data_IF_668486082904
#
_entry.id   IF_668486082904
#
_cell.length_a   1.000
_cell.length_b   1.000
_cell.length_c   1.000
_cell.angle_alpha   90.00
_cell.angle_beta   90.00
_cell.angle_gamma   90.00
#
_symmetry.space_group_name_H-M   'P 1'
#
loop_
_entity.id
_entity.type
_entity.pdbx_description
1 polymer ?
#
# COMPACT_ATOMS: atom_id res chain seq x y z
N UNK A 1 -9.49 9.87 28.74
CA UNK A 1 -8.49 10.76 28.25
C UNK A 1 -7.37 9.98 27.12
N UNK A 2 -7.03 10.34 26.31
CA UNK A 2 -5.86 10.38 25.44
C UNK A 2 -4.87 9.53 26.50
N UNK A 3 -4.17 8.62 26.81
CA UNK A 3 -3.18 8.45 27.45
C UNK A 3 -1.68 8.74 26.80
N UNK A 4 -2.14 10.33 26.35
CA UNK A 4 -0.42 11.11 25.99
C UNK A 4 0.05 10.14 24.51
N UNK A 5 -0.94 9.15 24.04
CA UNK A 5 -0.11 8.49 22.58
C UNK A 5 -0.19 9.28 21.45
N UNK A 6 -1.56 10.22 20.92
CA UNK A 6 -1.51 11.00 19.89
C UNK A 6 -1.91 12.62 20.71
N UNK A 7 -1.30 13.40 19.93
CA UNK A 7 -1.22 14.47 19.93
C UNK A 7 -1.91 15.18 18.63
N UNK A 8 -3.05 16.69 18.67
CA UNK A 8 -3.48 17.00 17.17
C UNK A 8 -2.83 17.87 16.72
N UNK A 9 -3.01 18.06 15.64
CA UNK A 9 -2.28 18.77 14.56
C UNK A 9 -2.67 20.26 13.90
N UNK A 10 -2.34 21.11 12.81
CA UNK A 10 -3.20 21.25 12.50
C UNK A 10 -4.25 21.02 11.12
N UNK A 11 -3.94 19.92 11.32
CA UNK A 11 -4.22 19.15 9.73
C UNK A 11 -4.40 17.56 9.88
N UNK A 12 -4.54 17.15 11.67
CA UNK A 12 -5.32 15.76 12.44
C UNK A 12 -4.16 15.21 13.03
N UNK A 13 -3.57 14.14 13.11
CA UNK A 13 -2.91 13.51 14.41
C UNK A 13 -1.81 13.41 14.23
N UNK A 14 -1.14 13.22 15.31
CA UNK A 14 0.55 12.59 15.05
C UNK A 14 0.94 11.65 16.55
N UNK A 15 1.33 10.71 16.40
CA UNK A 15 1.93 9.86 17.76
C UNK A 15 2.97 10.81 18.54
N UNK A 16 3.09 10.81 19.39
CA UNK A 16 4.03 10.98 20.59
C UNK A 16 5.24 10.23 20.41
N UNK A 17 6.06 10.45 20.94
CA UNK A 17 7.45 9.70 21.21
C UNK A 17 6.90 8.41 22.34
N UNK A 18 6.33 8.79 23.26
CA UNK A 18 5.83 7.71 23.84
C UNK A 18 4.12 6.77 23.07
N UNK A 19 3.70 7.24 22.44
CA UNK A 19 2.96 6.35 21.81
C UNK A 19 3.46 5.75 20.30
N UNK A 20 4.58 6.55 19.77
CA UNK A 20 5.41 5.29 18.53
C UNK A 20 6.11 4.44 19.54
N UNK A 21 6.58 4.96 20.68
CA UNK A 21 7.23 3.52 21.57
C UNK A 21 5.92 2.22 22.00
N UNK A 22 5.08 2.89 22.35
CA UNK A 22 3.92 2.13 22.55
C UNK A 22 3.32 1.41 21.06
N UNK A 23 3.30 1.54 19.97
CA UNK A 23 2.98 0.90 18.76
C UNK A 23 3.97 -0.07 18.49
N UNK A 24 5.61 0.60 18.77
CA UNK A 24 6.09 -0.49 18.28
C UNK A 24 6.38 -1.84 19.21
N UNK A 25 6.14 -1.93 20.32
CA UNK A 25 5.47 -2.59 21.38
C UNK A 25 4.78 -3.91 21.23
N UNK A 26 3.56 -2.90 20.27
CA UNK A 26 2.43 -3.16 19.57
C UNK A 26 2.73 -4.47 18.38
N UNK A 27 3.25 -4.07 17.63
CA UNK A 27 3.60 -4.26 16.45
C UNK A 27 4.80 -5.47 16.81
N UNK A 28 5.64 -5.34 17.26
CA UNK A 28 6.69 -6.48 18.30
C UNK A 28 5.83 -7.43 18.68
N UNK A 29 4.28 -7.46 19.23
CA UNK A 29 4.01 -8.50 20.13
C UNK A 29 3.10 -9.26 18.67
N UNK A 30 2.54 -8.84 17.58
CA UNK A 30 1.84 -9.00 16.76
C UNK A 30 2.95 -9.77 15.83
N UNK A 31 4.21 -9.45 15.39
CA UNK A 31 4.84 -10.22 14.62
C UNK A 31 5.68 -11.15 15.12
N UNK A 32 5.80 -12.17 16.81
CA UNK A 32 6.03 -12.64 17.41
C UNK A 32 5.13 -13.77 17.32
N UNK A 33 3.38 -13.09 17.16
CA UNK A 33 2.08 -13.96 17.01
C UNK A 33 1.77 -14.93 15.57
N UNK A 34 2.20 -13.94 15.04
CA UNK A 34 2.05 -14.14 13.25
C UNK A 34 2.79 -15.53 13.19
N UNK A 35 2.53 -16.25 12.11
CA UNK A 35 3.14 -17.46 11.64
C UNK A 35 4.03 -17.19 10.74
N UNK A 36 5.11 -17.45 11.01
CA UNK A 36 6.25 -17.20 9.95
C UNK A 36 6.72 -17.49 8.67
N UNK A 37 6.07 -18.83 8.54
CA UNK A 37 6.09 -19.12 6.86
C UNK A 37 4.76 -18.91 6.11
N UNK A 38 3.50 -18.64 6.62
CA UNK A 38 2.39 -18.16 6.50
C UNK A 38 2.87 -16.16 5.94
N UNK A 39 3.33 -15.68 6.97
CA UNK A 39 3.32 -14.00 6.22
C UNK A 39 4.51 -14.18 5.08
N UNK A 40 6.09 -15.01 5.44
CA UNK A 40 6.90 -14.99 4.23
C UNK A 40 6.56 -15.48 2.86
N UNK A 41 5.48 -16.35 3.34
CA UNK A 41 4.70 -16.74 1.61
C UNK A 41 3.89 -15.75 1.15
N UNK A 42 2.90 -14.97 2.05
CA UNK A 42 1.98 -13.67 1.31
C UNK A 42 2.82 -12.96 1.30
N UNK A 43 4.21 -12.28 1.80
CA UNK A 43 4.73 -11.43 1.16
C UNK A 43 5.67 -11.83 0.32
N UNK A 44 6.09 -12.56 -0.13
CA UNK A 44 6.77 -13.64 -1.51
C UNK A 44 6.02 -12.89 -3.03
N UNK A 45 4.43 -13.67 -2.76
CA UNK A 45 3.54 -13.48 -3.53
C UNK A 45 3.30 -11.70 -3.44
N UNK A 46 3.07 -10.87 -2.66
CA UNK A 46 2.87 -9.90 -2.67
C UNK A 46 4.02 -9.04 -3.17
N UNK A 47 5.39 -9.18 -3.51
CA UNK A 47 6.38 -9.22 -4.11
C UNK A 47 6.01 -8.66 -5.78
N UNK A 48 5.24 -9.65 -5.97
CA UNK A 48 5.13 -10.02 -7.48
C UNK A 48 4.26 -8.84 -8.14
N UNK A 49 3.35 -8.94 -7.27
CA UNK A 49 2.48 -7.84 -7.39
C UNK A 49 3.04 -6.15 -7.88
N UNK A 50 3.55 -5.91 -6.41
CA UNK A 50 4.42 -5.07 -6.34
C UNK A 50 5.10 -4.59 -7.76
N UNK A 51 5.72 -5.29 -8.24
CA UNK A 51 6.21 -5.55 -9.69
C UNK A 51 5.66 -4.65 -10.44
N UNK A 52 4.46 -5.25 -11.16
CA UNK A 52 3.48 -4.82 -11.60
C UNK A 52 2.82 -3.83 -11.12
N UNK A 53 2.28 -3.51 -9.68
CA UNK A 53 2.01 -2.19 -9.90
C UNK A 53 2.75 -1.10 -10.08
N UNK A 54 3.86 -1.13 -9.80
CA UNK A 54 4.92 0.00 -10.13
C UNK A 54 5.43 0.12 -11.60
N UNK A 55 5.14 -0.79 -12.30
CA UNK A 55 4.56 -0.38 -13.83
C UNK A 55 3.81 0.52 -14.55
N UNK A 56 2.95 -0.19 -13.87
CA UNK A 56 1.25 0.44 -14.26
C UNK A 56 1.44 2.11 -13.71
N UNK A 57 1.59 2.18 -12.26
CA UNK A 57 2.20 4.02 -11.41
C UNK A 57 3.15 4.61 -12.29
N UNK A 58 4.01 3.93 -13.02
CA UNK A 58 5.19 4.51 -13.72
C UNK A 58 4.51 4.77 -15.01
N UNK A 59 3.69 4.15 -15.93
CA UNK A 59 3.25 4.49 -17.22
C UNK A 59 2.00 5.75 -16.59
N UNK A 60 1.29 5.78 -15.46
CA UNK A 60 0.50 6.57 -15.19
C UNK A 60 0.81 7.72 -14.63
N UNK A 61 2.16 8.17 -14.65
CA UNK A 61 3.15 9.24 -14.34
C UNK A 61 4.01 9.63 -15.50
N UNK A 62 4.05 8.63 -16.02
CA UNK A 62 5.83 8.90 -17.10
C UNK A 62 5.25 7.95 -18.52
N UNK A 63 5.24 8.62 -19.85
CA UNK A 63 5.31 8.19 -21.15
C UNK A 63 6.31 7.30 -21.45
N UNK A 64 7.54 7.75 -21.03
CA UNK A 64 8.83 7.61 -21.03
C UNK A 64 9.60 7.86 -19.98
N UNK A 65 11.23 7.31 -19.49
CA UNK A 65 11.91 7.55 -18.65
C UNK A 65 12.18 9.76 -18.71
N UNK A 66 11.67 10.19 -19.83
CA UNK A 66 11.77 11.92 -20.05
C UNK A 66 10.77 12.97 -20.35
N UNK A 67 9.74 12.27 -20.56
CA UNK A 67 8.18 12.70 -20.93
C UNK A 67 7.10 12.07 -19.78
N UNK A 68 6.66 13.11 -18.88
CA UNK A 68 5.39 13.59 -18.20
C UNK A 68 3.87 13.11 -18.79
N UNK A 69 3.20 11.77 -18.63
CA UNK A 69 2.15 11.66 -18.70
C UNK A 69 0.88 12.83 -18.69
N UNK A 70 0.87 13.97 -19.29
CA UNK A 70 0.10 14.65 -19.50
C UNK A 70 -1.94 14.88 -19.85
N UNK A 71 -2.20 12.98 -19.70
CA UNK A 71 -3.44 12.76 -19.79
C UNK A 71 -4.46 13.19 -20.97
N UNK A 72 -3.75 13.67 -22.19
CA UNK A 72 -4.08 14.38 -23.02
C UNK A 72 -4.52 12.73 -24.10
N UNK A 73 -4.05 11.96 -24.01
CA UNK A 73 -4.11 10.47 -24.36
C UNK A 73 -5.38 10.01 -24.26
N UNK A 74 -6.66 10.12 -24.18
CA UNK A 74 -7.46 9.00 -23.05
C UNK A 74 -7.49 7.07 -23.68
N UNK A 75 -6.75 7.28 -24.58
CA UNK A 75 -6.76 5.58 -25.22
C UNK A 75 -5.41 5.40 -24.51
N UNK A 76 -4.33 6.03 -24.28
CA UNK A 76 -3.33 5.66 -23.35
C UNK A 76 -3.57 5.03 -22.00
N UNK A 77 -4.18 6.44 -21.17
CA UNK A 77 -4.79 6.08 -19.75
C UNK A 77 -5.97 5.19 -19.55
N UNK A 78 -6.71 4.89 -20.63
CA UNK A 78 -7.64 4.07 -20.43
C UNK A 78 -7.00 2.43 -20.52
N UNK A 79 -5.89 2.55 -21.43
CA UNK A 79 -5.13 0.95 -21.13
C UNK A 79 -4.56 0.88 -19.94
N UNK A 80 -3.90 1.66 -19.33
CA UNK A 80 -3.27 2.19 -18.22
C UNK A 80 -4.13 1.98 -16.59
N UNK A 81 -5.64 2.39 -17.22
CA UNK A 81 -6.26 1.98 -15.71
C UNK A 81 -7.38 0.57 -16.48
N UNK A 82 -6.91 0.18 -17.54
CA UNK A 82 -7.49 -1.08 -17.56
C UNK A 82 -6.59 -2.15 -16.75
N UNK A 83 -5.22 -2.14 -17.00
CA UNK A 83 -4.13 -2.80 -15.82
C UNK A 83 -4.44 -2.95 -14.56
N UNK A 84 -4.78 -1.49 -13.96
CA UNK A 84 -4.78 -1.56 -12.29
C UNK A 84 -6.10 -2.38 -12.46
N UNK A 85 -6.89 -2.13 -12.96
CA UNK A 85 -8.51 -3.05 -12.30
C UNK A 85 -7.97 -4.18 -12.57
N UNK A 86 -7.50 -4.55 -13.48
CA UNK A 86 -7.18 -6.41 -13.16
C UNK A 86 -6.07 -6.24 -12.44
N UNK A 87 -4.83 -6.05 -12.14
CA UNK A 87 -4.17 -6.29 -11.03
C UNK A 87 -4.95 -6.40 -9.89
N UNK A 88 -6.29 -5.06 -9.50
CA UNK A 88 -6.65 -5.32 -8.63
C UNK A 88 -7.67 -6.43 -8.35
N UNK A 89 -8.76 -7.13 -8.87
CA UNK A 89 -9.09 -8.41 -9.50
C UNK A 89 -8.32 -9.30 -8.84
N UNK A 90 -6.91 -9.22 -9.43
CA UNK A 90 -5.70 -10.69 -9.21
C UNK A 90 -5.45 -10.24 -7.81
N UNK A 91 -5.19 -9.27 -7.35
CA UNK A 91 -4.86 -8.93 -5.99
C UNK A 91 -5.79 -9.23 -4.87
N UNK A 92 -7.20 -9.31 -4.87
CA UNK A 92 -8.56 -9.93 -4.07
C UNK A 92 -7.84 -11.20 -3.01
N UNK A 93 -7.82 -12.24 -3.60
CA UNK A 93 -7.47 -13.35 -3.01
C UNK A 93 -6.05 -13.36 -1.90
N UNK A 94 -5.19 -12.51 -2.03
CA UNK A 94 -3.95 -12.25 -1.22
C UNK A 94 -4.15 -11.12 -0.25
N UNK A 95 -5.01 -10.11 -1.03
CA UNK A 95 -5.51 -9.49 0.54
C UNK A 95 -6.38 -10.02 1.78
N UNK A 96 -7.19 -11.08 1.04
CA UNK A 96 -7.96 -11.86 2.36
C UNK A 96 -6.91 -12.63 2.93
N UNK A 97 -6.05 -13.39 2.59
CA UNK A 97 -5.13 -14.34 3.01
C UNK A 97 -3.97 -13.33 4.19
N UNK A 98 -3.74 -12.07 3.20
CA UNK A 98 -3.02 -11.25 4.34
C UNK A 98 -4.15 -10.65 5.15
N UNK A 99 -5.00 -10.72 5.48
CA UNK A 99 -6.49 -10.12 6.55
C UNK A 99 -6.11 -11.44 7.48
N UNK A 100 -6.65 -12.79 6.87
CA UNK A 100 -6.18 -13.67 8.04
C UNK A 100 -5.04 -14.57 8.75
N UNK A 101 -3.77 -14.08 8.28
CA UNK A 101 -2.56 -14.18 8.72
C UNK A 101 -2.17 -12.79 9.52
N UNK A 102 -2.95 -11.51 9.47
CA UNK A 102 -2.80 -10.52 10.07
C UNK A 102 -4.26 -9.72 10.14
N UNK A 103 -4.74 -10.18 11.44
CA UNK A 103 -6.54 -9.41 10.85
C UNK A 103 -6.42 -7.82 11.05
N UNK A 104 -4.91 -7.34 11.80
CA UNK A 104 -5.26 -5.56 11.73
C UNK A 104 -4.80 -5.50 10.11
N UNK A 105 -4.43 -5.84 9.22
CA UNK A 105 -4.45 -5.62 8.41
C UNK A 105 -5.65 -6.18 6.90
N UNK A 106 -6.30 -6.67 7.91
CA UNK A 106 -7.94 -6.84 6.96
C UNK A 106 -8.63 -5.42 6.78
N UNK A 107 -7.99 -4.33 6.73
CA UNK A 107 -8.73 -3.08 6.54
C UNK A 107 -8.23 -3.01 5.18
N UNK A 108 -7.36 -2.79 5.32
CA UNK A 108 -6.81 -2.90 3.53
C UNK A 108 -7.32 -3.18 2.05
N UNK A 109 -8.48 -3.93 2.18
CA UNK A 109 -9.37 -4.99 1.11
C UNK A 109 -10.50 -3.78 0.92
N UNK A 110 -11.00 -2.98 2.22
CA UNK A 110 -12.22 -1.87 1.79
C UNK A 110 -11.41 -0.64 1.52
N UNK A 111 -10.07 -0.32 1.52
CA UNK A 111 -9.19 0.56 1.48
C UNK A 111 -9.21 0.54 -0.24
N UNK A 112 -8.53 -0.59 -0.89
CA UNK A 112 -8.25 -0.72 -2.14
C UNK A 112 -9.46 -0.49 -2.86
N UNK A 113 -10.66 -1.42 -2.45
CA UNK A 113 -11.94 -1.31 -2.56
C UNK A 113 -12.77 0.27 -2.92
N UNK A 114 -12.64 0.95 -2.27
CA UNK A 114 -12.85 2.20 -2.39
C UNK A 114 -12.11 3.11 -3.42
N UNK A 115 -10.58 3.11 -3.39
CA UNK A 115 -9.83 3.61 -4.11
C UNK A 115 -10.26 3.33 -5.83
N UNK A 116 -10.39 1.88 -5.81
CA UNK A 116 -11.12 1.26 -7.51
C UNK A 116 -12.10 1.96 -7.64
N UNK A 117 -13.03 2.19 -7.02
CA UNK A 117 -14.20 2.44 -7.06
C UNK A 117 -14.17 4.41 -7.37
N UNK A 118 -13.66 5.16 -6.72
CA UNK A 118 -13.58 6.65 -6.85
C UNK A 118 -12.54 6.11 -8.76
N UNK A 119 -11.92 5.35 -9.01
CA UNK A 119 -10.72 5.42 -9.99
C UNK A 119 -11.92 5.35 -11.26
N UNK A 120 -12.80 4.33 -10.96
CA UNK A 120 -13.78 4.00 -11.85
C UNK A 120 -14.82 4.89 -11.98
N UNK A 121 -15.33 6.04 -11.21
CA UNK A 121 -16.15 7.14 -11.14
C UNK A 121 -15.77 8.55 -12.04
N UNK A 122 -14.28 8.19 -12.33
CA UNK A 122 -13.53 9.34 -13.09
C UNK A 122 -12.96 10.34 -12.35
N UNK A 123 -12.55 10.18 -11.07
CA UNK A 123 -11.38 10.57 -10.19
C UNK A 123 -10.51 9.98 -9.90
N UNK A 124 -9.87 10.44 -11.56
CA UNK A 124 -8.44 9.42 -11.91
C UNK A 124 -7.29 10.35 -10.67
N UNK A 125 -7.37 11.59 -9.50
CA UNK A 125 -6.86 11.41 -8.42
C UNK A 125 -6.41 10.30 -7.76
N UNK A 126 -7.28 9.52 -7.66
CA UNK A 126 -7.36 8.24 -6.50
C UNK A 126 -6.02 7.35 -7.47
N UNK A 127 -5.31 7.15 -8.20
CA UNK A 127 -4.67 6.31 -8.63
C UNK A 127 -3.14 6.56 -7.89
N UNK A 128 -3.08 7.73 -7.55
CA UNK A 128 -1.07 7.40 -6.87
C UNK A 128 -1.13 9.14 -6.36
N UNK A 129 -2.24 10.05 -5.65
CA UNK A 129 -1.70 11.64 -5.47
C UNK A 129 -1.54 10.88 -3.80
N UNK A 130 -0.67 11.79 -3.05
CA UNK A 130 0.07 11.14 -2.08
C UNK A 130 -0.52 11.34 -0.40
N UNK A 131 -1.61 12.56 -0.84
CA UNK A 131 -2.30 13.11 0.03
C UNK A 131 -3.99 12.33 0.43
N UNK A 132 -4.14 11.90 -1.01
CA UNK A 132 -5.30 11.02 -0.84
C UNK A 132 -4.98 9.43 -0.53
N UNK A 133 -6.26 8.66 0.07
CA UNK A 133 -6.02 7.19 0.42
C UNK A 133 -6.14 6.55 -1.03
N UNK A 134 -4.97 7.06 -1.87
CA UNK A 134 -5.30 6.78 -3.64
C UNK A 134 -4.70 5.59 -3.37
N UNK A 135 -5.07 4.45 -4.34
CA UNK A 135 -4.55 3.22 -4.49
C UNK A 135 -3.34 2.73 -4.41
N UNK A 136 -1.96 3.75 -4.76
CA UNK A 136 -0.64 3.89 -4.66
C UNK A 136 -0.42 4.30 -3.50
N UNK A 137 -1.11 5.11 -2.75
CA UNK A 137 -0.71 5.19 -0.93
C UNK A 137 -1.31 4.19 -0.37
N UNK A 138 -2.27 3.58 -0.18
CA UNK A 138 -3.29 2.57 0.35
C UNK A 138 -1.83 1.10 0.18
N UNK A 139 -1.32 0.91 -1.03
CA UNK A 139 -0.27 -0.06 -1.70
C UNK A 139 0.89 -0.21 -0.60
N UNK A 140 1.31 1.52 -0.54
CA UNK A 140 2.87 1.82 -0.15
C UNK A 140 2.74 1.21 1.31
N UNK A 141 1.57 1.94 2.03
CA UNK A 141 1.42 1.53 3.61
C UNK A 141 1.18 -0.02 3.65
N UNK A 142 0.59 -0.80 2.73
CA UNK A 142 0.26 -1.89 3.21
C UNK A 142 1.58 -2.68 2.93
N UNK A 143 2.61 -2.64 2.03
CA UNK A 143 3.62 -2.62 2.00
C UNK A 143 4.53 -2.75 3.25
N UNK A 144 4.56 -1.04 3.96
CA UNK A 144 5.27 -1.20 5.19
C UNK A 144 5.01 -1.96 6.07
N UNK A 145 3.62 -2.29 6.30
CA UNK A 145 3.01 -3.21 7.16
C UNK A 145 3.72 -4.55 7.61
N UNK A 146 3.82 -5.37 5.83
CA UNK A 146 4.19 -6.39 5.94
C UNK A 146 6.07 -6.45 6.09
N UNK A 147 6.48 -5.32 5.33
CA UNK A 147 7.99 -5.28 5.85
C UNK A 147 7.87 -5.34 7.70
N UNK A 148 7.42 -4.65 8.37
CA UNK A 148 7.62 -4.63 9.67
C UNK A 148 6.92 -6.16 10.06
N UNK A 149 5.94 -6.97 9.73
CA UNK A 149 5.38 -8.76 9.84
C UNK A 149 6.86 -9.09 9.73
N UNK A 150 7.00 -9.30 8.18
CA UNK A 150 8.59 -10.30 8.17
C UNK A 150 9.80 -9.84 9.00
N UNK A 151 9.52 -8.84 9.95
CA UNK A 151 10.59 -8.36 10.42
C UNK A 151 12.18 -8.07 9.29
N UNK A 152 11.58 -7.59 8.40
CA UNK A 152 12.82 -6.97 7.42
C UNK A 152 12.90 -5.24 7.75
N UNK A 153 13.42 -4.62 6.80
CA UNK A 153 13.97 -3.50 6.80
C UNK A 153 13.45 -2.96 5.55
N UNK A 154 13.35 -1.55 5.18
CA UNK A 154 12.91 -0.83 4.40
C UNK A 154 14.23 -0.89 3.49
N UNK A 155 15.48 -0.50 3.85
CA UNK A 155 16.82 -0.92 3.28
C UNK A 155 16.89 -1.65 2.66
N UNK A 156 16.81 -3.30 2.98
CA UNK A 156 16.74 -4.29 2.82
C UNK A 156 15.92 -4.21 1.47
N UNK A 157 14.59 -4.00 1.34
CA UNK A 157 13.63 -3.86 0.29
C UNK A 157 14.44 -2.87 -0.93
N UNK A 158 15.12 -1.79 -0.64
CA UNK A 158 15.33 -0.98 -1.38
C UNK A 158 16.66 -1.20 -2.21
N UNK A 159 17.48 -2.24 -1.27
CA UNK A 159 18.65 -2.93 -2.22
C UNK A 159 17.87 -4.25 -2.86
N UNK A 160 17.17 -4.54 -2.82
CA UNK A 160 16.63 -6.09 -3.29
C UNK A 160 15.37 -5.14 -4.64
N UNK A 161 15.38 -4.12 -4.84
CA UNK A 161 14.61 -3.16 -5.90
C UNK A 161 13.23 -3.54 -5.67
N UNK A 162 12.81 -3.59 -4.83
CA UNK A 162 11.54 -3.86 -4.27
C UNK A 162 10.83 -2.77 -3.77
N UNK A 163 11.50 -1.34 -3.49
CA UNK A 163 11.38 -0.18 -2.95
C UNK A 163 10.61 0.47 -3.49
N UNK A 164 8.96 0.86 -3.21
CA UNK A 164 8.09 1.85 -3.99
C UNK A 164 8.30 3.19 -3.75
#
# INVERSE_FOLDING_TARGET
MTAGWCAATPIGVRLTPEGRQHLDGLLATERRAVDRAAIASVYAEFCAFNGTLKEIVTAWQMKDPATVNDHADAEYDGAVLTRLTELHRGVQPLLRRIGDVAPRLARYSGRFTHAIERIAAGDHSWVARPVLDSYHTVWFELHEDLIGLCGLSRADEAAAGRAH
#
